data_IF_858907657514
#
_entry.id   IF_858907657514
#
_cell.length_a   1.000
_cell.length_b   1.000
_cell.length_c   1.000
_cell.angle_alpha   90.00
_cell.angle_beta   90.00
_cell.angle_gamma   90.00
#
_symmetry.space_group_name_H-M   'P 1'
#
loop_
_entity.id
_entity.type
_entity.pdbx_description
1 polymer ?
#
# COMPACT_ATOMS: atom_id res chain seq x y z
N UNK A 1 28.34 5.36 -1.21
CA UNK A 1 27.63 4.29 -1.51
C UNK A 1 26.39 4.91 -1.82
N UNK A 2 25.96 4.10 -3.67
CA UNK A 2 24.65 4.40 -3.84
C UNK A 2 23.82 3.45 -2.99
N UNK A 3 22.42 4.01 -2.54
CA UNK A 3 21.35 3.40 -1.62
C UNK A 3 20.76 2.12 -2.26
N UNK A 4 21.20 1.13 -1.85
CA UNK A 4 20.56 -0.44 -2.61
C UNK A 4 18.95 0.16 -2.82
N UNK A 5 18.68 0.53 -1.85
CA UNK A 5 17.03 1.32 -1.59
C UNK A 5 16.78 2.03 -2.98
N UNK A 6 17.37 3.11 -3.64
CA UNK A 6 17.18 3.73 -4.98
C UNK A 6 17.21 3.05 -6.24
N UNK A 7 18.17 1.80 -6.27
CA UNK A 7 18.37 1.02 -7.20
C UNK A 7 16.82 0.47 -7.28
N UNK A 8 16.61 -0.41 -6.67
CA UNK A 8 15.24 -1.29 -6.16
C UNK A 8 13.98 -0.80 -6.42
N UNK A 9 14.32 0.72 -5.89
CA UNK A 9 12.66 1.37 -6.20
C UNK A 9 12.84 1.81 -8.14
N UNK A 10 14.05 2.30 -8.37
CA UNK A 10 14.20 2.04 -10.03
C UNK A 10 14.09 1.21 -10.75
N UNK A 11 14.49 -0.16 -10.55
CA UNK A 11 13.65 -1.22 -11.11
C UNK A 11 12.61 -1.57 -10.63
N UNK A 12 11.84 -1.28 -9.79
CA UNK A 12 10.53 -1.53 -9.82
C UNK A 12 9.55 -1.11 -10.73
N UNK A 13 10.01 0.72 -10.86
CA UNK A 13 9.02 1.81 -11.50
C UNK A 13 9.59 1.20 -12.92
N UNK A 14 11.09 0.74 -13.78
CA UNK A 14 11.27 0.30 -15.02
C UNK A 14 10.29 -1.05 -15.26
N UNK A 15 9.93 -1.76 -14.33
CA UNK A 15 9.30 -3.31 -14.61
C UNK A 15 8.07 -2.66 -14.92
N UNK A 16 7.29 -1.61 -14.15
CA UNK A 16 5.96 -1.44 -14.24
C UNK A 16 5.73 -0.19 -15.44
N UNK A 17 6.37 0.51 -15.64
CA UNK A 17 7.01 0.74 -17.15
C UNK A 17 7.34 -0.02 -18.49
N UNK A 18 7.51 -0.83 -17.99
CA UNK A 18 7.58 -1.74 -19.21
C UNK A 18 6.46 -2.72 -19.18
N UNK A 19 5.89 -3.05 -18.39
CA UNK A 19 4.84 -4.04 -18.20
C UNK A 19 3.81 -3.33 -18.88
N UNK A 20 3.64 -1.57 -18.46
CA UNK A 20 2.61 -1.14 -19.07
C UNK A 20 2.38 -0.40 -20.90
N UNK A 21 3.23 -0.55 -21.15
CA UNK A 21 3.44 -0.87 -22.82
C UNK A 21 3.35 -2.33 -23.62
N UNK A 22 3.28 -3.53 -22.88
CA UNK A 22 2.97 -4.74 -23.46
C UNK A 22 1.23 -4.94 -22.97
N UNK A 23 1.14 -4.70 -22.37
CA UNK A 23 -0.42 -4.83 -22.29
C UNK A 23 -1.60 -3.22 -22.43
N UNK A 24 -2.47 -3.67 -23.41
CA UNK A 24 -3.31 -2.93 -23.84
C UNK A 24 -4.64 -3.07 -22.41
N UNK A 25 -4.75 -1.53 -21.74
CA UNK A 25 -5.74 -1.58 -20.43
C UNK A 25 -5.02 -1.87 -19.18
N UNK A 26 -3.91 -0.97 -19.39
CA UNK A 26 -3.42 -0.87 -18.35
C UNK A 26 -3.36 0.34 -18.08
N UNK A 27 -3.62 0.63 -16.75
CA UNK A 27 -2.66 2.47 -16.40
C UNK A 27 -1.66 2.38 -14.92
N UNK A 28 -0.96 3.30 -15.41
CA UNK A 28 0.05 3.35 -14.62
C UNK A 28 -0.39 5.28 -13.80
N UNK A 29 -0.23 4.54 -12.45
CA UNK A 29 -0.26 5.62 -11.43
C UNK A 29 0.76 6.00 -10.55
N UNK A 30 1.00 7.29 -10.00
CA UNK A 30 1.81 7.48 -8.94
C UNK A 30 1.19 8.00 -7.70
N UNK A 31 1.46 7.49 -6.44
CA UNK A 31 0.40 8.08 -5.64
C UNK A 31 1.57 8.64 -4.38
N UNK A 32 1.20 9.67 -3.81
CA UNK A 32 1.78 10.53 -2.49
C UNK A 32 0.98 11.12 -1.48
N UNK A 33 1.05 10.72 -0.42
CA UNK A 33 0.25 11.42 0.80
C UNK A 33 0.72 11.34 2.31
N UNK A 34 -0.25 11.30 3.20
CA UNK A 34 -0.01 11.27 4.15
C UNK A 34 -0.61 9.85 4.70
N UNK A 35 -0.28 9.36 5.46
CA UNK A 35 -0.44 7.66 6.04
C UNK A 35 -0.44 7.65 7.37
N UNK A 36 -1.73 6.99 8.35
CA UNK A 36 -1.57 6.60 9.26
C UNK A 36 -2.27 5.35 9.59
N UNK A 37 -1.06 4.33 10.26
CA UNK A 37 -1.89 3.02 10.33
C UNK A 37 -1.46 2.62 11.69
N UNK A 38 -1.95 1.64 12.48
CA UNK A 38 -1.77 0.86 13.95
C UNK A 38 -2.28 -0.41 13.14
N UNK A 39 -1.14 -1.36 14.36
CA UNK A 39 -0.80 -2.55 14.30
C UNK A 39 -1.09 -3.02 15.48
N UNK A 40 -1.86 -4.25 15.89
CA UNK A 40 -1.66 -5.01 17.00
C UNK A 40 -1.40 -6.47 16.89
N UNK A 41 -0.52 -6.98 17.63
CA UNK A 41 -0.97 -8.22 17.77
C UNK A 41 -1.63 -9.31 18.54
N UNK A 42 -2.51 -10.07 17.92
CA UNK A 42 -3.36 -10.71 18.20
C UNK A 42 -2.98 -11.54 19.70
N UNK A 43 -3.89 -11.21 20.93
CA UNK A 43 -3.66 -11.73 22.06
C UNK A 43 -2.44 -11.33 23.09
N UNK A 44 -1.62 -9.75 22.54
CA UNK A 44 -0.91 -8.84 23.52
C UNK A 44 -1.63 -7.77 23.48
N UNK A 45 -1.03 -6.73 24.70
CA UNK A 45 -1.67 -5.82 25.12
C UNK A 45 -0.92 -4.65 24.32
N UNK A 46 -0.37 -5.05 23.45
CA UNK A 46 0.33 -3.94 22.42
C UNK A 46 0.33 -3.89 21.55
N UNK A 47 0.67 -2.80 20.81
CA UNK A 47 0.28 -2.19 19.14
C UNK A 47 1.46 -1.36 18.77
N UNK A 48 1.66 -0.47 17.65
CA UNK A 48 1.92 0.42 17.35
C UNK A 48 1.62 1.24 16.51
N UNK A 49 1.60 2.26 16.44
CA UNK A 49 0.74 3.50 15.60
C UNK A 49 2.12 4.33 14.81
N UNK A 50 1.68 4.59 13.24
CA UNK A 50 2.72 5.57 12.51
C UNK A 50 2.27 6.10 11.64
N UNK A 51 2.28 7.29 12.44
CA UNK A 51 2.14 8.64 11.20
C UNK A 51 3.37 9.13 10.69
N UNK A 52 2.89 9.07 9.12
CA UNK A 52 4.22 9.29 8.23
C UNK A 52 3.38 9.85 7.08
N UNK A 53 4.36 9.94 6.16
CA UNK A 53 4.46 10.02 4.38
C UNK A 53 4.38 8.86 3.89
N UNK A 54 3.56 8.77 2.63
CA UNK A 54 3.51 7.58 1.56
C UNK A 54 3.72 8.15 0.33
N UNK A 55 4.78 7.18 -0.66
CA UNK A 55 4.64 7.21 -2.16
C UNK A 55 5.16 6.12 -2.75
N UNK A 56 4.21 6.02 -3.98
CA UNK A 56 3.97 4.41 -4.12
C UNK A 56 3.68 4.60 -5.68
N UNK A 57 3.57 3.87 -6.29
CA UNK A 57 3.26 3.46 -7.69
C UNK A 57 2.21 2.21 -7.53
N UNK A 58 1.06 2.18 -8.64
CA UNK A 58 0.26 1.38 -8.97
C UNK A 58 0.02 0.82 -10.09
N UNK A 59 -0.45 -0.43 -10.71
CA UNK A 59 -0.40 -0.72 -12.18
C UNK A 59 -1.64 -1.52 -11.84
N UNK A 60 -3.06 -0.98 -12.68
CA UNK A 60 -3.93 -1.35 -12.40
C UNK A 60 -4.31 -2.20 -14.00
N UNK A 61 -4.46 -3.25 -14.15
CA UNK A 61 -4.78 -3.94 -15.05
C UNK A 61 -6.60 -4.22 -15.43
N UNK A 62 -7.17 -3.35 -16.48
CA UNK A 62 -8.44 -4.01 -16.25
C UNK A 62 -9.32 -5.12 -17.34
N UNK A 63 -9.57 -6.11 -16.41
CA UNK A 63 -10.68 -7.25 -16.34
C UNK A 63 -11.15 -7.52 -16.80
N UNK A 64 -11.55 -6.23 -17.56
CA UNK A 64 -13.41 -6.18 -18.56
C UNK A 64 -14.21 -5.95 -17.29
N UNK A 65 -15.18 -5.48 -17.69
CA UNK A 65 -16.53 -4.37 -17.05
C UNK A 65 -16.03 -3.53 -16.01
N UNK A 66 -16.29 -3.43 -14.27
CA UNK A 66 -15.58 -2.64 -13.50
C UNK A 66 -14.65 -2.80 -12.49
N UNK A 67 -14.37 -4.24 -13.13
CA UNK A 67 -13.04 -5.23 -12.50
C UNK A 67 -12.07 -5.04 -12.56
N UNK A 68 -10.53 -4.39 -12.03
CA UNK A 68 -9.58 -4.64 -12.04
C UNK A 68 -8.08 -4.97 -11.15
N UNK A 69 -7.24 -5.65 -11.48
CA UNK A 69 -6.33 -5.91 -10.66
C UNK A 69 -5.77 -4.77 -10.74
N UNK A 70 -5.01 -4.31 -8.86
CA UNK A 70 -4.17 -3.69 -9.00
C UNK A 70 -2.29 -4.46 -8.32
N UNK A 71 -1.74 -3.85 -8.68
CA UNK A 71 -0.18 -4.33 -8.27
C UNK A 71 0.18 -2.83 -8.00
N UNK A 72 0.77 -2.33 -6.59
CA UNK A 72 0.69 -1.22 -5.84
C UNK A 72 2.25 -1.78 -5.27
N UNK A 73 3.20 -0.87 -5.24
CA UNK A 73 4.48 -0.71 -4.49
C UNK A 73 4.88 0.61 -3.93
N UNK A 74 4.56 0.47 -2.61
CA UNK A 74 4.65 1.69 -2.00
C UNK A 74 5.46 1.72 -0.49
N UNK A 75 6.18 2.60 -0.60
CA UNK A 75 6.86 2.92 0.96
C UNK A 75 6.15 4.07 1.70
N UNK A 76 6.78 3.35 2.90
CA UNK A 76 5.78 4.42 3.73
C UNK A 76 6.99 5.18 5.04
N UNK A 77 7.09 6.58 5.39
CA UNK A 77 7.99 6.41 6.11
C UNK A 77 7.16 7.18 7.70
N UNK A 78 7.80 6.98 8.49
CA UNK A 78 7.57 7.32 9.81
C UNK A 78 8.01 8.94 9.99
N UNK A 79 7.10 9.31 11.07
CA UNK A 79 7.24 11.24 10.74
C UNK A 79 8.71 11.23 12.07
N UNK A 80 8.83 10.39 12.63
CA UNK A 80 9.88 10.42 13.90
C UNK A 80 11.35 9.94 12.76
N UNK A 81 11.46 9.36 11.49
CA UNK A 81 12.09 8.45 11.53
C UNK A 81 12.67 6.83 11.49
N UNK A 82 11.39 6.79 12.55
CA UNK A 82 12.35 5.58 13.69
C UNK A 82 11.74 4.41 12.10
N UNK A 83 10.81 4.46 11.45
CA UNK A 83 10.72 3.07 10.52
C UNK A 83 10.13 3.52 9.42
N UNK A 84 10.57 2.61 8.33
CA UNK A 84 10.02 2.71 6.70
C UNK A 84 9.53 1.39 6.73
N UNK A 85 8.77 1.09 5.40
CA UNK A 85 7.79 0.11 5.40
C UNK A 85 7.71 0.46 3.68
N UNK A 86 8.49 -0.48 3.18
CA UNK A 86 7.99 -0.91 1.67
C UNK A 86 6.51 -2.01 1.60
N UNK A 87 5.83 -1.48 0.94
CA UNK A 87 4.46 -2.17 1.00
C UNK A 87 4.25 -3.00 -0.64
N UNK A 88 4.33 -4.05 -0.59
CA UNK A 88 3.65 -4.08 -2.04
C UNK A 88 2.50 -5.12 -2.01
N UNK A 89 1.05 -4.86 -2.49
CA UNK A 89 -0.05 -5.23 -2.84
C UNK A 89 -0.54 -5.80 -3.78
N UNK A 90 -1.23 -7.06 -4.15
CA UNK A 90 -1.84 -7.61 -5.53
C UNK A 90 -2.98 -7.82 -4.98
N UNK A 91 -3.85 -6.92 -5.51
CA UNK A 91 -5.37 -6.78 -5.20
C UNK A 91 -6.16 -6.83 -6.15
N UNK A 92 -7.23 -7.24 -6.04
CA UNK A 92 -8.66 -6.68 -6.46
C UNK A 92 -9.07 -5.53 -5.92
N UNK A 93 -9.67 -4.63 -7.25
CA UNK A 93 -9.94 -3.11 -6.97
C UNK A 93 -11.36 -3.08 -8.30
N UNK A 94 -12.45 -2.48 -7.33
CA UNK A 94 -13.56 -2.41 -8.39
C UNK A 94 -13.54 -0.71 -7.50
N UNK A 95 -13.90 0.28 -9.26
CA UNK A 95 -14.71 1.46 -8.31
C UNK A 95 -16.01 1.46 -9.68
N UNK A 96 -16.95 2.58 -8.35
CA UNK A 96 -18.12 2.96 -8.89
C UNK A 96 -17.85 4.52 -9.04
N UNK A 97 -18.34 5.30 -9.97
CA UNK A 97 -18.73 6.52 -10.00
C UNK A 97 -20.50 6.65 -9.11
N UNK A 98 -20.38 7.60 -8.53
CA UNK A 98 -21.43 7.61 -7.46
C UNK A 98 -21.88 9.45 -7.52
N UNK A 99 -21.03 10.37 -8.18
CA UNK A 99 -21.56 11.67 -8.79
C UNK A 99 -20.48 11.85 -9.87
N UNK A 100 -20.67 12.85 -10.44
CA UNK A 100 -19.17 13.72 -11.79
C UNK A 100 -18.19 13.82 -10.89
N UNK A 101 -17.00 12.82 -11.05
CA UNK A 101 -15.44 12.95 -10.70
C UNK A 101 -15.33 12.33 -8.89
N UNK A 102 -16.46 12.26 -8.27
CA UNK A 102 -16.38 11.07 -7.56
C UNK A 102 -16.72 9.82 -7.54
N UNK A 103 -15.73 8.87 -7.26
CA UNK A 103 -15.73 7.29 -7.20
C UNK A 103 -15.61 6.74 -5.39
N UNK A 104 -16.59 5.79 -5.51
CA UNK A 104 -15.99 5.01 -4.22
C UNK A 104 -15.46 4.01 -5.04
N UNK A 105 -14.50 3.27 -4.37
CA UNK A 105 -13.37 2.10 -4.69
C UNK A 105 -13.63 1.29 -3.02
N UNK A 106 -13.45 -0.16 -3.48
CA UNK A 106 -13.12 -1.61 -2.60
C UNK A 106 -12.01 -1.76 -3.55
N UNK A 107 -10.76 -2.36 -2.69
CA UNK A 107 -9.84 -3.18 -3.00
C UNK A 107 -9.67 -4.12 -1.72
N UNK A 108 -9.37 -5.78 -2.21
CA UNK A 108 -8.70 -6.49 -1.27
C UNK A 108 -8.09 -7.77 -2.38
N UNK A 109 -6.81 -8.17 -1.55
CA UNK A 109 -5.73 -8.75 -2.02
C UNK A 109 -4.68 -8.65 -0.97
N UNK A 110 -3.35 -9.36 -1.41
CA UNK A 110 -2.75 -9.86 -0.41
C UNK A 110 -1.64 -8.83 -0.50
N UNK A 111 -1.42 -8.38 0.68
CA UNK A 111 0.09 -7.29 1.14
C UNK A 111 0.71 -7.98 1.78
N UNK A 112 2.43 -7.65 1.39
CA UNK A 112 3.64 -8.22 1.95
C UNK A 112 4.28 -6.57 2.22
N UNK A 113 4.77 -6.64 3.68
CA UNK A 113 5.46 -5.51 4.25
C UNK A 113 6.87 -5.77 4.31
N UNK A 114 7.89 -5.20 4.03
CA UNK A 114 9.28 -5.13 4.24
C UNK A 114 9.12 -3.94 5.60
N UNK A 115 9.61 -4.03 6.67
CA UNK A 115 10.12 -3.13 7.66
C UNK A 115 11.21 -2.94 7.79
N UNK A 116 11.24 -1.63 7.51
CA UNK A 116 12.67 -1.18 7.85
C UNK A 116 13.08 -0.15 9.14
N UNK A 117 13.62 -0.83 10.32
CA UNK A 117 13.86 -0.27 11.51
C UNK A 117 15.15 -0.17 11.88
N UNK A 118 15.71 -0.86 12.79
CA UNK A 118 16.89 -1.07 13.92
C UNK A 118 17.22 -2.70 13.68
N UNK A 119 16.26 -3.32 12.52
CA UNK A 119 16.38 -4.51 11.97
C UNK A 119 15.31 -4.42 10.74
N UNK A 120 15.69 -6.00 10.07
CA UNK A 120 14.67 -6.28 8.73
C UNK A 120 13.75 -6.77 9.38
N UNK A 121 12.35 -6.37 9.35
CA UNK A 121 10.83 -7.27 9.44
C UNK A 121 10.32 -7.91 7.99
N UNK A 122 9.71 -8.76 7.92
CA UNK A 122 9.22 -8.88 6.87
C UNK A 122 7.39 -9.88 7.59
N UNK A 123 6.53 -9.08 7.07
CA UNK A 123 5.31 -9.49 7.04
C UNK A 123 4.38 -9.93 5.72
N UNK A 124 3.67 -10.82 6.19
CA UNK A 124 2.72 -10.97 4.95
C UNK A 124 1.26 -11.51 5.31
N UNK A 125 -0.05 -10.74 4.67
CA UNK A 125 -1.08 -11.22 5.44
C UNK A 125 -2.14 -10.85 3.86
N UNK A 126 -3.41 -10.56 4.46
CA UNK A 126 -4.61 -9.73 3.60
C UNK A 126 -4.90 -8.76 3.91
N UNK A 127 -5.46 -7.72 3.08
CA UNK A 127 -5.74 -6.26 3.43
C UNK A 127 -7.35 -6.42 2.38
N UNK A 128 -7.44 -5.41 3.26
CA UNK A 128 -9.02 -4.84 2.66
C UNK A 128 -9.20 -3.45 2.73
N UNK A 129 -9.33 -2.15 1.71
CA UNK A 129 -9.22 -1.32 1.32
C UNK A 129 -10.52 -0.65 0.95
N UNK A 130 -11.07 0.38 1.65
CA UNK A 130 -12.19 1.27 0.73
C UNK A 130 -11.94 2.63 0.89
N UNK A 131 -12.37 3.57 -0.07
CA UNK A 131 -12.51 5.01 0.11
C UNK A 131 -12.92 5.72 -1.13
N UNK A 132 -13.14 6.80 -0.87
CA UNK A 132 -13.09 7.74 -2.20
C UNK A 132 -11.85 7.97 -3.04
N UNK A 133 -12.22 9.07 -3.92
CA UNK A 133 -11.26 9.18 -4.85
C UNK A 133 -12.42 10.48 -5.70
N UNK A 134 -11.87 11.97 -5.51
CA UNK A 134 -12.23 12.47 -6.36
C UNK A 134 -11.42 13.59 -7.51
N UNK A 135 -11.72 13.35 -8.50
CA UNK A 135 -10.80 13.80 -10.01
C UNK A 135 -10.93 15.52 -9.93
N UNK A 136 -9.81 15.83 -9.56
CA UNK A 136 -9.51 16.91 -9.58
C UNK A 136 -9.27 17.63 -11.42
N UNK A 137 -8.73 16.80 -11.94
CA UNK A 137 -8.37 16.51 -13.32
C UNK A 137 -8.67 15.37 -13.98
N UNK A 138 -8.51 15.39 -15.15
CA UNK A 138 -8.40 13.89 -15.90
C UNK A 138 -7.13 13.04 -15.52
N UNK A 139 -6.27 13.33 -15.03
CA UNK A 139 -5.09 13.31 -14.61
C UNK A 139 -4.59 13.23 -12.93
N UNK A 140 -4.81 13.87 -12.25
CA UNK A 140 -5.04 13.97 -11.28
C UNK A 140 -6.50 13.90 -10.13
N UNK A 141 -6.18 13.32 -9.37
CA UNK A 141 -7.33 13.14 -8.35
C UNK A 141 -6.60 12.81 -6.71
N UNK A 142 -7.55 12.91 -5.96
CA UNK A 142 -7.72 13.11 -4.10
C UNK A 142 -8.47 12.00 -4.10
N UNK A 143 -7.39 11.43 -3.41
CA UNK A 143 -7.89 9.29 -2.21
C UNK A 143 -8.29 9.88 -1.60
N UNK A 144 -8.97 9.61 -0.53
CA UNK A 144 -9.02 9.59 0.90
C UNK A 144 -10.23 7.70 0.96
N UNK A 145 -8.70 6.84 2.00
CA UNK A 145 -8.89 5.75 2.22
C UNK A 145 -8.53 5.20 3.74
N UNK A 146 -9.58 4.18 3.95
CA UNK A 146 -9.47 3.37 5.18
C UNK A 146 -9.58 1.80 4.71
N UNK A 147 -8.49 1.24 5.93
CA UNK A 147 -8.16 -0.56 5.33
C UNK A 147 -8.54 -1.06 6.95
N UNK A 148 -8.46 -2.55 6.37
CA UNK A 148 -7.99 -3.11 7.46
C UNK A 148 -7.12 -4.43 7.28
N UNK A 149 -5.91 -4.86 7.94
CA UNK A 149 -5.49 -5.60 7.45
C UNK A 149 -5.60 -6.99 8.66
N UNK A 150 -5.28 -8.05 8.01
CA UNK A 150 -4.69 -9.58 9.19
C UNK A 150 -3.38 -10.45 8.26
N UNK A 151 -2.56 -9.55 9.33
CA UNK A 151 -0.97 -10.20 9.27
C UNK A 151 -0.96 -11.78 9.57
N UNK A 152 -0.90 -12.84 8.91
CA UNK A 152 -1.19 -14.39 8.99
C UNK A 152 0.48 -14.52 9.05
N UNK A 153 1.47 -13.65 8.76
CA UNK A 153 3.49 -14.29 8.91
C UNK A 153 3.54 -12.74 9.31
N UNK A 154 4.65 -12.67 10.49
CA UNK A 154 5.12 -11.92 10.76
C UNK A 154 6.70 -12.49 11.39
N UNK A 155 7.41 -12.14 10.38
CA UNK A 155 9.15 -12.30 11.00
C UNK A 155 8.91 -10.58 12.10
N UNK A 156 8.90 -9.45 12.01
CA UNK A 156 9.02 -8.42 12.30
C UNK A 156 8.68 -8.36 14.13
N UNK A 157 7.78 -9.54 14.17
CA UNK A 157 6.88 -9.09 15.60
C UNK A 157 7.84 -9.92 16.71
N UNK A 158 9.40 -10.44 16.23
CA UNK A 158 10.33 -10.94 17.25
C UNK A 158 11.13 -9.47 17.33
N UNK A 159 11.35 -9.06 16.17
CA UNK A 159 12.14 -7.58 16.36
C UNK A 159 11.81 -6.80 17.02
N UNK A 160 10.15 -6.26 17.35
CA UNK A 160 9.49 -5.11 17.81
C UNK A 160 8.82 -5.53 19.28
N UNK A 161 8.51 -6.77 19.12
CA UNK A 161 7.44 -7.06 20.83
C UNK A 161 8.46 -8.37 21.33
N UNK A 162 9.64 -9.09 20.80
CA UNK A 162 10.07 -10.12 21.89
C UNK A 162 9.23 -11.09 21.65
N UNK A 163 8.00 -11.53 20.97
CA UNK A 163 7.25 -12.56 20.91
C UNK A 163 7.66 -13.73 19.62
N UNK A 164 7.44 -14.79 19.47
CA UNK A 164 7.22 -15.86 18.81
C UNK A 164 6.99 -15.75 17.77
N UNK A 165 7.89 -15.73 16.31
CA UNK A 165 7.29 -15.79 15.08
C UNK A 165 5.75 -15.93 14.14
N UNK A 166 4.87 -16.02 15.18
CA UNK A 166 3.74 -16.87 14.72
C UNK A 166 2.44 -15.87 14.79
N UNK A 167 2.61 -14.82 15.20
CA UNK A 167 1.25 -14.03 16.07
C UNK A 167 1.04 -13.09 14.70
N UNK A 168 -0.07 -13.65 14.78
CA UNK A 168 -0.99 -12.85 13.52
C UNK A 168 -1.31 -11.70 14.13
N UNK A 169 -1.40 -10.58 13.30
CA UNK A 169 -1.26 -9.29 13.64
C UNK A 169 -2.86 -8.53 12.47
N UNK A 170 -3.45 -7.96 13.48
CA UNK A 170 -4.69 -7.28 12.73
C UNK A 170 -4.15 -5.61 13.16
N UNK A 171 -3.99 -5.05 11.30
CA UNK A 171 -4.02 -3.87 11.24
C UNK A 171 -5.29 -2.95 11.03
N UNK A 172 -4.87 -1.63 10.90
CA UNK A 172 -5.92 -0.57 10.40
C UNK A 172 -5.20 0.62 10.21
N UNK A 173 -5.63 1.20 8.81
CA UNK A 173 -4.59 2.18 7.87
C UNK A 173 -5.97 3.33 7.14
N UNK A 174 -5.60 4.32 7.52
CA UNK A 174 -6.47 5.35 6.70
C UNK A 174 -5.27 6.23 5.94
N UNK A 175 -5.36 6.90 4.82
CA UNK A 175 -4.78 7.52 4.14
C UNK A 175 -5.44 8.98 3.44
N UNK A 176 -4.68 9.61 3.32
CA UNK A 176 -5.07 10.91 2.49
C UNK A 176 -3.87 10.93 1.17
N UNK A 177 -4.55 10.66 -0.07
CA UNK A 177 -3.27 10.77 -1.12
C UNK A 177 -3.55 11.67 -2.35
N UNK A 178 -2.32 12.12 -2.98
CA UNK A 178 -2.47 12.41 -4.11
C UNK A 178 -2.44 11.77 -5.25
N UNK A 179 -3.06 11.20 -6.46
CA UNK A 179 -2.65 10.29 -7.21
C UNK A 179 -2.85 10.99 -8.57
N UNK A 180 -1.65 10.68 -9.52
CA UNK A 180 -1.26 11.40 -10.79
C UNK A 180 -1.33 9.92 -11.84
N UNK A 181 -2.32 9.96 -12.90
CA UNK A 181 -2.51 8.80 -13.64
C UNK A 181 -1.39 9.60 -15.17
N UNK A 182 -0.81 8.73 -15.42
CA UNK A 182 -0.37 8.76 -16.58
C UNK A 182 -0.67 8.07 -17.89
#
# INVERSE_FOLDING_TARGET
MKSPVKKVAAMTIILILTASSLFAGVSVRSTAGATRFFEMAVGTAGGFLVDGVSAGVDALLDMGSENKVSLEANAKKAADNSMSVLTFNASFYRDAEIMTDVKLFLESGVETHLILSDGVGTEMGLACKGGVSFSATENFEVVMSAGVRNMFFSSATAVMYSTPSSVSMVGVDAGLECTYKF
#
